data_IF_592147412117
#
_entry.id   IF_592147412117
#
_cell.length_a   1.000
_cell.length_b   1.000
_cell.length_c   1.000
_cell.angle_alpha   90.00
_cell.angle_beta   90.00
_cell.angle_gamma   90.00
#
_symmetry.space_group_name_H-M   'P 1'
#
loop_
_entity.id
_entity.type
_entity.pdbx_description
1 polymer ?
#
# COMPACT_ATOMS: atom_id res chain seq x y z
N UNK A 1 43.06 19.11 43.33
CA UNK A 1 41.94 17.79 44.07
C UNK A 1 40.72 19.15 43.75
N UNK A 2 39.97 19.18 42.83
CA UNK A 2 38.55 20.04 42.83
C UNK A 2 37.74 18.85 43.46
N UNK A 3 37.38 18.77 44.26
CA UNK A 3 35.85 18.10 45.15
C UNK A 3 34.66 19.12 44.28
N UNK A 4 34.07 18.66 43.51
CA UNK A 4 32.78 18.20 43.01
C UNK A 4 32.00 18.57 43.75
N UNK A 5 31.51 19.39 44.30
CA UNK A 5 30.35 19.55 45.49
C UNK A 5 29.58 19.54 44.71
N UNK A 6 28.82 18.71 43.88
CA UNK A 6 27.43 19.27 42.58
C UNK A 6 26.25 19.24 43.37
N UNK A 7 25.83 20.31 44.09
CA UNK A 7 24.75 20.43 44.80
C UNK A 7 23.27 19.39 44.83
N UNK A 8 22.80 19.30 45.82
CA UNK A 8 21.58 18.76 45.79
C UNK A 8 20.57 18.88 44.82
N UNK A 9 20.64 19.98 44.22
CA UNK A 9 19.74 20.83 43.47
C UNK A 9 19.80 20.62 42.30
N UNK A 10 21.61 20.66 42.17
CA UNK A 10 22.01 20.55 40.92
C UNK A 10 21.92 18.71 40.32
N UNK A 11 21.84 18.23 41.39
CA UNK A 11 21.26 16.54 40.57
C UNK A 11 20.27 16.26 40.82
N UNK A 12 19.32 16.86 41.48
CA UNK A 12 18.08 16.63 41.47
C UNK A 12 17.47 17.38 40.29
N UNK A 13 17.90 18.60 39.73
CA UNK A 13 17.26 19.42 38.15
C UNK A 13 18.17 18.27 37.22
N UNK A 14 19.06 17.47 37.30
CA UNK A 14 19.77 16.75 36.51
C UNK A 14 18.78 15.13 36.20
N UNK A 15 18.27 14.65 37.41
CA UNK A 15 17.75 13.90 37.30
C UNK A 15 16.18 13.90 36.59
N UNK A 16 15.65 14.97 37.11
CA UNK A 16 14.57 15.59 36.20
C UNK A 16 14.67 15.78 34.90
N UNK A 17 15.48 16.05 34.58
CA UNK A 17 15.83 16.01 33.18
C UNK A 17 16.28 15.14 32.40
N UNK A 18 16.79 14.01 33.21
CA UNK A 18 17.03 12.75 32.51
C UNK A 18 15.37 12.02 32.58
N UNK A 19 14.90 12.30 33.60
CA UNK A 19 13.14 11.55 33.73
C UNK A 19 12.51 11.94 32.22
N UNK A 20 12.12 13.39 32.41
CA UNK A 20 11.68 13.74 31.74
C UNK A 20 12.28 13.28 29.81
N UNK A 21 13.63 13.16 29.76
CA UNK A 21 13.89 12.49 28.24
C UNK A 21 13.59 10.98 28.16
N UNK A 22 13.97 10.11 29.27
CA UNK A 22 13.57 8.68 29.52
C UNK A 22 11.76 8.79 29.03
N UNK A 23 11.25 9.63 29.56
CA UNK A 23 10.01 9.50 29.28
C UNK A 23 9.22 9.97 27.79
N UNK A 24 9.95 10.96 27.18
CA UNK A 24 9.93 11.28 25.53
C UNK A 24 10.03 9.90 25.16
N UNK A 25 11.11 9.49 25.47
CA UNK A 25 12.04 8.47 24.77
C UNK A 25 10.88 7.17 24.97
N UNK A 26 10.05 7.03 26.34
CA UNK A 26 9.48 5.78 25.73
C UNK A 26 7.69 6.23 25.07
N UNK A 27 7.26 7.49 25.27
CA UNK A 27 6.35 7.40 24.35
C UNK A 27 6.34 7.99 22.92
N UNK A 28 7.76 8.80 22.20
CA UNK A 28 7.97 7.70 20.83
C UNK A 28 7.78 6.84 20.45
N UNK A 29 8.58 5.80 21.55
CA UNK A 29 8.31 4.59 21.02
C UNK A 29 7.01 3.94 21.03
N UNK A 30 6.04 4.00 21.95
CA UNK A 30 5.38 3.93 22.14
C UNK A 30 3.56 4.43 20.56
N UNK A 31 4.08 5.41 20.01
CA UNK A 31 3.91 6.22 18.79
C UNK A 31 4.45 5.53 17.86
N UNK A 32 5.02 5.02 17.84
CA UNK A 32 5.75 3.67 16.39
C UNK A 32 5.35 2.88 16.46
N UNK A 33 4.91 2.12 18.05
CA UNK A 33 4.61 0.97 17.61
C UNK A 33 2.75 1.33 17.68
N UNK A 34 2.03 2.18 18.00
CA UNK A 34 1.00 2.31 17.66
C UNK A 34 0.39 2.26 16.35
N UNK A 35 1.45 2.97 15.05
CA UNK A 35 1.47 3.51 13.82
C UNK A 35 1.75 2.03 13.18
N UNK A 36 2.80 1.14 13.79
CA UNK A 36 3.09 -0.26 13.18
C UNK A 36 1.56 -1.05 13.34
N UNK A 37 0.59 -1.05 14.46
CA UNK A 37 -0.42 -1.34 14.58
C UNK A 37 -1.56 -0.91 13.59
N UNK A 38 -1.75 0.17 13.45
CA UNK A 38 -2.23 0.87 12.47
C UNK A 38 -2.60 0.59 11.00
N UNK A 39 -0.50 0.56 10.61
CA UNK A 39 -0.32 -0.28 9.26
C UNK A 39 -0.63 -1.81 9.39
N UNK A 40 -0.84 -2.67 10.00
CA UNK A 40 -0.92 -3.97 10.55
C UNK A 40 -2.58 -4.41 9.95
N UNK A 41 -3.36 -3.11 10.82
CA UNK A 41 -4.65 -3.45 10.77
C UNK A 41 -5.35 -2.79 9.42
N UNK A 42 -4.55 -2.64 8.47
CA UNK A 42 -4.81 -1.73 7.32
C UNK A 42 -5.94 -0.35 7.13
N UNK A 43 -5.89 0.27 8.66
CA UNK A 43 -6.04 1.68 8.83
C UNK A 43 -5.31 2.54 8.42
N UNK A 44 -3.77 2.65 7.71
CA UNK A 44 -3.09 3.34 7.44
C UNK A 44 -2.28 3.17 6.84
N UNK A 45 -1.95 3.78 5.17
CA UNK A 45 -1.53 3.45 4.39
C UNK A 45 0.10 3.45 4.67
N UNK A 46 0.83 2.49 3.84
CA UNK A 46 2.54 2.90 4.31
C UNK A 46 3.16 4.10 3.97
N UNK A 47 2.62 4.83 2.82
CA UNK A 47 2.79 5.92 2.39
C UNK A 47 2.85 7.21 3.00
N UNK A 48 1.32 6.52 4.76
CA UNK A 48 1.41 7.79 5.52
C UNK A 48 2.24 7.72 6.83
N UNK A 49 2.77 6.90 6.57
CA UNK A 49 3.82 6.10 8.12
C UNK A 49 4.26 7.58 8.90
N UNK A 50 5.32 7.71 7.86
CA UNK A 50 6.34 9.26 8.34
C UNK A 50 5.15 10.37 8.63
N UNK A 51 4.44 10.71 8.16
CA UNK A 51 3.39 11.63 8.94
C UNK A 51 2.68 11.61 9.31
N UNK A 52 2.13 10.34 9.59
CA UNK A 52 1.57 10.13 11.04
C UNK A 52 2.57 10.22 12.40
N UNK A 53 3.25 9.30 11.87
CA UNK A 53 4.44 9.86 13.27
C UNK A 53 4.79 10.83 13.53
N UNK A 54 5.44 11.89 12.58
CA UNK A 54 5.97 13.41 12.60
C UNK A 54 4.54 14.13 13.71
N UNK A 55 3.21 14.05 13.04
CA UNK A 55 2.22 14.22 13.87
C UNK A 55 1.84 14.19 15.29
N UNK A 56 2.40 12.72 15.49
CA UNK A 56 1.21 12.08 16.57
C UNK A 56 3.09 12.61 17.51
N UNK A 57 4.13 12.85 17.42
CA UNK A 57 5.63 12.82 18.30
C UNK A 57 5.27 14.26 18.60
N UNK A 58 4.57 15.19 17.28
CA UNK A 58 4.42 16.68 17.92
C UNK A 58 3.26 17.10 18.87
N UNK A 59 2.08 16.36 18.87
CA UNK A 59 1.21 16.07 19.46
C UNK A 59 1.28 15.74 20.65
N UNK A 60 2.23 14.75 21.11
CA UNK A 60 2.76 14.08 22.13
C UNK A 60 3.66 15.19 22.83
N UNK A 61 4.54 16.19 22.32
CA UNK A 61 5.19 17.24 22.55
C UNK A 61 4.22 18.55 23.00
N UNK A 62 3.43 18.71 22.95
CA UNK A 62 2.16 19.92 23.19
C UNK A 62 1.78 19.49 24.38
N UNK A 63 1.70 17.69 24.11
CA UNK A 63 0.40 17.70 25.95
C UNK A 63 1.59 17.83 27.30
N UNK A 64 2.64 17.58 26.85
CA UNK A 64 3.74 17.70 27.99
C UNK A 64 4.56 19.33 27.76
N UNK A 65 3.67 20.03 27.49
CA UNK A 65 4.00 21.53 27.06
C UNK A 65 5.29 21.84 26.51
N UNK A 66 6.06 21.11 26.14
CA UNK A 66 7.71 20.91 25.61
C UNK A 66 7.05 22.60 24.55
N UNK A 67 8.47 22.53 23.86
CA UNK A 67 8.67 23.73 22.98
C UNK A 67 8.57 22.90 21.35
N UNK A 68 7.62 23.02 20.78
CA UNK A 68 7.56 22.38 19.73
C UNK A 68 8.25 23.07 18.32
N UNK A 69 9.44 22.07 17.80
CA UNK A 69 10.45 22.63 17.51
C UNK A 69 9.55 22.78 15.72
N UNK A 70 8.83 23.76 15.43
CA UNK A 70 8.43 24.06 14.06
C UNK A 70 9.59 24.49 13.00
N UNK A 71 9.47 24.29 12.13
CA UNK A 71 10.48 25.20 11.19
C UNK A 71 10.19 26.81 10.53
N UNK A 72 10.79 27.56 10.43
CA UNK A 72 9.56 28.10 9.88
C UNK A 72 9.28 28.19 8.65
N UNK A 73 7.88 28.75 8.82
CA UNK A 73 6.93 28.37 7.58
C UNK A 73 6.01 27.21 8.08
N UNK A 74 6.36 26.14 9.05
CA UNK A 74 5.71 24.92 9.05
C UNK A 74 4.39 25.09 10.24
N UNK A 75 3.36 25.20 10.03
CA UNK A 75 2.23 25.06 11.07
C UNK A 75 1.82 23.75 11.38
N UNK A 76 1.46 23.27 12.36
CA UNK A 76 1.19 22.01 12.91
C UNK A 76 -0.70 21.63 12.01
N UNK A 77 -1.25 22.69 11.89
CA UNK A 77 -2.31 22.68 10.88
C UNK A 77 -1.36 22.44 9.33
N UNK A 78 -0.44 22.78 9.02
CA UNK A 78 -0.23 22.52 7.29
C UNK A 78 0.10 21.03 6.98
N UNK A 79 0.63 20.29 8.53
CA UNK A 79 1.10 19.05 8.50
C UNK A 79 -0.13 18.54 8.27
N UNK A 80 -1.01 18.75 8.98
CA UNK A 80 -2.51 17.83 9.59
C UNK A 80 -2.82 18.30 8.15
N UNK A 81 -2.96 19.18 7.47
CA UNK A 81 -3.82 19.21 6.07
C UNK A 81 -3.12 18.23 4.70
N UNK A 82 -1.66 18.74 4.93
CA UNK A 82 -0.75 17.46 4.39
C UNK A 82 -0.94 16.05 4.63
N UNK A 83 -1.30 15.66 5.67
CA UNK A 83 -1.88 14.16 5.98
C UNK A 83 -3.00 13.67 5.53
N UNK A 84 -3.75 14.68 5.93
CA UNK A 84 -5.69 14.34 5.43
C UNK A 84 -5.55 14.47 3.63
N UNK A 85 -5.03 15.24 2.98
CA UNK A 85 -4.97 15.43 1.57
C UNK A 85 -4.45 14.33 0.81
N UNK A 86 -3.63 13.50 1.04
CA UNK A 86 -2.45 12.07 1.33
C UNK A 86 -3.80 10.98 1.65
N UNK A 87 -4.88 11.37 2.05
CA UNK A 87 -5.76 9.86 2.70
C UNK A 87 -6.49 9.87 1.19
N UNK A 88 -6.07 8.68 0.28
CA UNK A 88 -6.98 8.13 -0.23
C UNK A 88 -8.90 8.14 -0.18
N UNK A 89 -9.68 8.70 -0.19
CA UNK A 89 -11.33 8.76 -0.59
C UNK A 89 -11.44 7.38 -0.54
N UNK A 90 -11.99 6.05 0.14
CA UNK A 90 -12.19 4.85 -0.38
C UNK A 90 -13.50 5.29 -0.82
N UNK A 91 -13.69 5.07 -2.52
CA UNK A 91 -15.14 5.34 -2.93
C UNK A 91 -15.87 4.07 -3.03
N UNK A 92 -16.65 4.12 -2.32
CA UNK A 92 -17.57 2.99 -2.03
C UNK A 92 -18.57 3.00 -3.35
N UNK A 93 -18.72 3.83 -4.39
CA UNK A 93 -19.35 3.80 -5.01
C UNK A 93 -19.34 2.30 -6.30
N UNK A 94 -18.27 1.70 -6.17
CA UNK A 94 -18.15 0.65 -6.86
C UNK A 94 -18.51 -0.74 -6.33
N UNK A 95 -19.98 -0.84 -5.40
CA UNK A 95 -19.88 -2.13 -5.08
C UNK A 95 -22.13 -2.40 -5.18
N UNK A 96 -22.61 -1.61 -5.88
CA UNK A 96 -24.08 -1.82 -6.56
C UNK A 96 -24.27 -0.92 -7.92
N UNK A 97 -22.81 -0.72 -8.71
CA UNK A 97 -23.58 -0.35 -10.05
C UNK A 97 -22.51 -1.61 -11.43
N UNK A 98 -21.81 -1.86 -10.72
CA UNK A 98 -21.69 -3.35 -11.46
C UNK A 98 -21.88 -4.41 -11.18
N UNK A 99 -22.84 -4.69 -10.29
CA UNK A 99 -23.51 -6.01 -10.45
C UNK A 99 -24.50 -6.07 -11.22
N UNK A 100 -23.78 -5.69 -12.79
CA UNK A 100 -24.56 -6.30 -13.52
C UNK A 100 -25.07 -7.52 -13.74
N UNK A 101 -25.72 -8.06 -13.01
CA UNK A 101 -26.74 -9.15 -12.80
C UNK A 101 -27.06 -9.65 -14.25
N UNK A 102 -26.05 -9.84 -15.30
CA UNK A 102 -26.58 -10.62 -16.87
C UNK A 102 -27.00 -9.65 -17.97
N UNK A 103 -26.32 -8.95 -18.71
CA UNK A 103 -26.32 -9.00 -20.13
C UNK A 103 -25.39 -9.74 -20.99
N UNK A 104 -23.76 -9.66 -20.49
CA UNK A 104 -23.04 -10.30 -21.45
C UNK A 104 -22.25 -11.02 -20.59
N UNK A 105 -22.73 -12.46 -20.51
CA UNK A 105 -22.61 -13.54 -20.53
C UNK A 105 -21.84 -13.45 -21.69
N UNK A 106 -20.18 -13.46 -22.24
CA UNK A 106 -20.07 -14.56 -23.31
C UNK A 106 -20.56 -15.68 -22.80
N UNK A 107 -21.65 -16.47 -23.48
CA UNK A 107 -21.73 -17.69 -23.60
C UNK A 107 -21.13 -18.51 -22.96
N UNK A 108 -20.64 -19.04 -22.09
CA UNK A 108 -19.59 -20.22 -21.81
C UNK A 108 -20.35 -21.11 -22.50
N UNK A 109 -19.36 -20.99 -24.08
CA UNK A 109 -19.47 -22.26 -24.69
C UNK A 109 -18.39 -23.14 -24.05
N UNK A 110 -19.13 -23.79 -23.64
CA UNK A 110 -18.05 -25.41 -22.75
C UNK A 110 -17.64 -25.57 -24.14
N UNK A 111 -16.48 -25.21 -24.57
CA UNK A 111 -15.66 -26.15 -25.68
C UNK A 111 -16.68 -27.61 -25.73
N UNK A 112 -16.72 -27.26 -26.85
CA UNK A 112 -17.53 -28.43 -27.24
C UNK A 112 -16.26 -29.29 -27.81
N UNK A 113 -16.19 -30.72 -27.19
CA UNK A 113 -14.80 -31.48 -27.52
C UNK A 113 -14.54 -31.69 -29.41
N UNK A 114 -15.68 -31.67 -29.69
CA UNK A 114 -15.40 -31.37 -31.31
C UNK A 114 -15.15 -30.18 -31.82
N UNK A 115 -14.79 -29.19 -31.75
CA UNK A 115 -13.97 -27.99 -32.40
C UNK A 115 -12.56 -28.27 -32.55
N UNK A 116 -12.03 -28.67 -33.55
CA UNK A 116 -10.43 -28.86 -33.81
C UNK A 116 -10.06 -27.13 -33.97
N UNK A 117 -8.76 -27.31 -33.26
CA UNK A 117 -8.37 -25.79 -32.62
C UNK A 117 -8.10 -25.25 -34.16
N UNK A 118 -8.81 -24.04 -34.68
CA UNK A 118 -8.02 -23.50 -35.67
C UNK A 118 -6.73 -23.61 -36.45
N UNK A 119 -5.98 -23.39 -35.18
CA UNK A 119 -4.45 -23.23 -35.09
C UNK A 119 -4.01 -24.72 -35.25
N UNK A 120 -4.59 -25.87 -35.03
CA UNK A 120 -4.05 -27.01 -35.56
C UNK A 120 -4.51 -27.25 -36.60
N UNK A 121 -5.46 -26.89 -36.93
CA UNK A 121 -6.14 -27.89 -38.24
C UNK A 121 -5.32 -26.89 -39.21
N UNK A 122 -5.07 -25.63 -39.25
CA UNK A 122 -4.15 -24.52 -40.34
C UNK A 122 -2.51 -25.58 -40.17
N UNK A 123 -2.29 -25.72 -38.68
CA UNK A 123 -0.90 -26.99 -38.64
C UNK A 123 -0.97 -28.12 -39.90
N UNK A 124 -2.05 -28.97 -39.48
CA UNK A 124 -2.11 -30.03 -39.80
C UNK A 124 -1.97 -29.57 -41.76
N UNK A 125 -2.90 -28.45 -42.00
CA UNK A 125 -2.92 -28.01 -43.68
C UNK A 125 -1.49 -28.32 -44.21
N UNK A 126 -0.83 -27.25 -43.50
CA UNK A 126 0.60 -27.03 -44.02
C UNK A 126 1.19 -27.83 -44.19
N UNK A 127 1.40 -28.97 -43.24
CA UNK A 127 2.13 -30.22 -42.70
C UNK A 127 1.73 -30.81 -44.40
N UNK A 128 0.40 -31.27 -44.84
CA UNK A 128 -0.45 -32.06 -45.84
C UNK A 128 0.55 -31.39 -47.14
N UNK A 129 -0.13 -30.46 -47.25
CA UNK A 129 0.83 -29.79 -48.48
C UNK A 129 2.23 -29.65 -48.74
N UNK A 130 2.76 -29.87 -47.48
CA UNK A 130 4.40 -29.88 -47.63
C UNK A 130 4.39 -31.22 -48.45
N UNK A 131 4.27 -32.28 -47.88
CA UNK A 131 4.11 -33.86 -47.94
C UNK A 131 3.65 -34.31 -49.22
N UNK A 132 2.08 -33.68 -49.89
CA UNK A 132 2.09 -34.15 -51.49
C UNK A 132 2.46 -33.13 -52.14
N UNK A 133 2.50 -32.03 -52.04
CA UNK A 133 3.25 -31.15 -52.51
C UNK A 133 1.95 -30.52 -53.73
N UNK A 134 0.82 -30.03 -52.85
CA UNK A 134 -0.90 -29.61 -53.30
C UNK A 134 -0.87 -28.30 -52.57
N UNK A 135 -2.04 -28.06 -53.21
CA UNK A 135 -2.76 -26.43 -53.30
C UNK A 135 -3.61 -26.48 -52.40
N UNK A 136 -3.07 -25.16 -51.51
CA UNK A 136 -3.81 -25.09 -49.78
C UNK A 136 -5.64 -25.26 -49.91
N UNK A 137 -5.94 -24.74 -51.09
CA UNK A 137 -7.85 -25.58 -51.14
C UNK A 137 -7.86 -27.18 -51.05
N UNK A 138 -6.85 -27.64 -51.94
CA UNK A 138 -7.18 -28.79 -52.40
C UNK A 138 -6.58 -29.97 -50.46
N UNK A 139 -5.75 -29.44 -50.13
CA UNK A 139 -5.27 -30.11 -48.74
C UNK A 139 -6.58 -29.75 -47.67
N UNK A 140 -7.16 -28.33 -47.29
CA UNK A 140 -8.56 -28.55 -46.84
C UNK A 140 -9.49 -29.01 -47.24
N UNK A 141 -9.79 -29.21 -48.50
CA UNK A 141 -10.88 -30.08 -49.07
C UNK A 141 -11.02 -31.71 -48.41
N UNK A 142 -9.26 -32.08 -48.31
CA UNK A 142 -9.02 -33.54 -48.33
C UNK A 142 -9.38 -33.62 -46.42
N UNK A 143 -8.91 -32.65 -45.70
CA UNK A 143 -8.77 -32.81 -44.25
C UNK A 143 -10.11 -32.34 -43.25
N UNK A 144 -10.89 -31.42 -44.06
CA UNK A 144 -12.00 -31.17 -43.59
C UNK A 144 -13.24 -31.41 -44.12
N UNK A 145 -12.98 -32.78 -45.23
CA UNK A 145 -14.40 -33.75 -45.57
C UNK A 145 -14.10 -34.69 -45.05
#
# INVERSE_FOLDING_TARGET
MDKNIETSEEKNNRLIAELSQKQKDIQERENKIYIDELLKNGRLFPSQKDEALSILNMATGYDNEMVISLSEGESFESKIKSFLDKMTLINLSMQTTDLDINLNKKQSVWRNENEKDPELLDLQIKTYMRNYNVNYKTAFEHLTK
#
